data_IF_689276380303
#
_entry.id   IF_689276380303
#
_cell.length_a   1.000
_cell.length_b   1.000
_cell.length_c   1.000
_cell.angle_alpha   90.00
_cell.angle_beta   90.00
_cell.angle_gamma   90.00
#
_symmetry.space_group_name_H-M   'P 1'
#
loop_
_entity.id
_entity.type
_entity.pdbx_description
1 polymer ?
#
# COMPACT_ATOMS: atom_id res chain seq x y z
N UNK A 1 15.62 -6.58 14.40
CA UNK A 1 14.72 -5.37 13.09
C UNK A 1 14.72 -5.67 11.87
N UNK A 2 13.82 -5.41 11.21
CA UNK A 2 14.28 -5.95 9.88
C UNK A 2 13.62 -4.69 9.42
N UNK A 3 13.87 -3.64 8.51
CA UNK A 3 13.46 -2.20 7.77
C UNK A 3 13.01 -3.31 6.47
N UNK A 4 11.80 -3.15 6.39
CA UNK A 4 10.94 -3.29 4.70
C UNK A 4 11.15 -1.60 4.36
N UNK A 5 11.78 -1.26 2.87
CA UNK A 5 11.40 -0.72 2.08
C UNK A 5 10.23 -0.82 1.01
N UNK A 6 8.53 -0.35 1.72
CA UNK A 6 8.06 -0.13 0.39
C UNK A 6 8.16 0.86 -0.70
N UNK A 7 8.39 0.57 -2.11
CA UNK A 7 8.18 1.76 -3.14
C UNK A 7 7.13 1.72 -3.65
N UNK A 8 6.81 2.91 -3.71
CA UNK A 8 5.27 3.35 -4.70
C UNK A 8 5.57 3.40 -6.42
N UNK A 9 6.65 2.57 -6.68
CA UNK A 9 7.46 2.74 -8.22
C UNK A 9 6.25 3.24 -9.58
N UNK A 10 4.63 2.84 -9.16
CA UNK A 10 3.62 3.36 -10.12
C UNK A 10 4.03 5.28 -10.15
N UNK A 11 4.01 5.60 -8.79
CA UNK A 11 4.25 7.11 -8.56
C UNK A 11 5.48 7.54 -8.87
N UNK A 12 6.59 6.87 -8.56
CA UNK A 12 8.24 7.15 -8.84
C UNK A 12 7.84 7.52 -10.68
N UNK A 13 7.50 6.65 -11.25
CA UNK A 13 7.33 6.44 -12.85
C UNK A 13 6.36 7.75 -13.25
N UNK A 14 5.37 8.64 -12.42
CA UNK A 14 4.10 9.08 -12.93
C UNK A 14 4.62 10.58 -12.60
N UNK A 15 5.99 10.68 -11.44
CA UNK A 15 6.27 11.89 -11.53
C UNK A 15 7.46 12.28 -12.80
N UNK A 16 8.56 10.95 -12.78
CA UNK A 16 9.42 11.01 -13.27
C UNK A 16 8.81 11.09 -14.61
N UNK A 17 7.70 10.82 -15.41
CA UNK A 17 6.87 11.55 -16.68
C UNK A 17 6.53 12.78 -16.72
N UNK A 18 6.45 13.45 -15.83
CA UNK A 18 5.54 14.90 -15.94
C UNK A 18 7.11 15.75 -15.80
N UNK A 19 8.45 15.41 -15.21
CA UNK A 19 9.41 15.81 -15.05
C UNK A 19 10.22 16.65 -16.33
N UNK A 20 10.52 17.54 -16.49
CA UNK A 20 11.17 18.69 -17.48
C UNK A 20 12.33 17.69 -17.54
N UNK A 21 12.57 17.68 -19.06
CA UNK A 21 14.10 17.20 -19.46
C UNK A 21 15.56 17.45 -18.55
N UNK A 22 15.94 16.42 -18.02
CA UNK A 22 17.29 17.13 -17.33
C UNK A 22 18.54 17.76 -18.02
N UNK A 23 18.86 18.76 -17.52
CA UNK A 23 19.74 19.76 -18.51
C UNK A 23 21.26 18.95 -18.24
N UNK A 24 21.40 17.98 -16.89
CA UNK A 24 22.80 17.57 -16.63
C UNK A 24 22.20 16.02 -15.98
N UNK A 25 22.88 14.92 -15.96
CA UNK A 25 23.11 13.90 -15.61
C UNK A 25 23.15 13.48 -14.33
N UNK A 26 23.83 14.34 -13.76
CA UNK A 26 23.72 14.58 -11.67
C UNK A 26 22.28 14.62 -11.20
N UNK A 27 21.99 15.98 -11.93
CA UNK A 27 20.59 16.68 -11.67
C UNK A 27 19.75 15.58 -11.61
N UNK A 28 19.36 14.92 -12.60
CA UNK A 28 18.47 13.86 -12.73
C UNK A 28 18.69 12.44 -11.99
N UNK A 29 19.83 11.85 -11.62
CA UNK A 29 20.03 11.23 -10.76
C UNK A 29 19.69 11.53 -9.36
N UNK A 30 19.52 12.86 -9.13
CA UNK A 30 18.96 13.72 -7.77
C UNK A 30 17.70 13.24 -7.88
N UNK A 31 17.25 13.60 -8.73
CA UNK A 31 15.56 14.21 -8.89
C UNK A 31 14.84 12.37 -8.93
N UNK A 32 15.70 11.26 -9.63
CA UNK A 32 15.47 9.92 -8.92
C UNK A 32 15.39 9.48 -8.14
N UNK A 33 16.33 10.01 -6.96
CA UNK A 33 17.15 9.26 -5.62
C UNK A 33 16.13 10.41 -4.70
N UNK A 34 15.66 11.50 -5.11
CA UNK A 34 14.94 12.26 -4.41
C UNK A 34 13.04 11.68 -4.50
N UNK A 35 12.96 11.12 -5.60
CA UNK A 35 11.23 10.58 -5.67
C UNK A 35 11.02 9.31 -5.57
N UNK A 36 12.08 8.47 -5.34
CA UNK A 36 12.23 7.20 -4.70
C UNK A 36 12.31 7.27 -3.47
N UNK A 37 12.86 8.24 -2.60
CA UNK A 37 12.98 8.38 -1.27
C UNK A 37 11.71 8.86 -0.97
N UNK A 38 11.01 10.03 -1.71
CA UNK A 38 9.39 10.33 -0.97
C UNK A 38 8.70 9.37 -1.14
N UNK A 39 8.61 8.28 -1.95
CA UNK A 39 8.07 7.83 -2.26
C UNK A 39 8.32 6.29 -1.57
N UNK A 40 9.26 5.94 -1.29
CA UNK A 40 9.25 5.09 0.03
C UNK A 40 8.66 4.82 1.17
N UNK A 41 7.91 3.93 1.70
CA UNK A 41 7.59 4.28 3.35
C UNK A 41 8.60 3.24 3.77
N UNK A 42 9.18 3.25 4.80
CA UNK A 42 9.95 2.48 5.93
C UNK A 42 8.97 1.89 6.68
N UNK A 43 9.04 0.50 6.75
CA UNK A 43 7.96 -0.38 7.53
C UNK A 43 9.27 -1.06 8.69
N UNK A 44 8.96 -0.67 10.14
CA UNK A 44 9.36 -1.31 10.94
C UNK A 44 9.00 -2.78 10.86
N UNK A 45 9.92 -3.63 10.89
CA UNK A 45 9.37 -5.15 10.57
C UNK A 45 9.63 -6.10 11.96
N UNK A 46 8.71 -6.40 12.61
CA UNK A 46 9.25 -7.22 14.08
C UNK A 46 9.51 -9.01 13.75
N UNK A 47 10.42 -9.45 14.67
CA UNK A 47 10.82 -10.39 14.51
C UNK A 47 10.10 -11.92 14.25
N UNK A 48 8.47 -11.40 14.61
CA UNK A 48 7.42 -12.37 14.17
C UNK A 48 6.98 -12.23 13.13
N UNK A 49 7.37 -11.64 12.27
CA UNK A 49 6.62 -11.01 10.66
C UNK A 49 7.62 -10.65 9.95
N UNK A 50 8.36 -11.44 9.13
CA UNK A 50 9.29 -10.63 8.77
C UNK A 50 8.87 -10.31 6.94
N UNK A 51 8.07 -10.30 6.48
CA UNK A 51 6.88 -10.15 5.00
C UNK A 51 5.72 -9.66 5.54
N UNK A 52 5.27 -8.17 4.85
CA UNK A 52 4.93 -7.81 4.73
C UNK A 52 3.72 -7.77 3.70
N UNK A 53 2.39 -9.06 3.79
CA UNK A 53 2.25 -9.95 2.70
C UNK A 53 1.54 -8.58 2.17
N UNK A 54 2.03 -8.75 0.76
CA UNK A 54 1.31 -7.34 -0.66
C UNK A 54 0.00 -8.25 -0.60
N UNK A 55 -0.63 -9.34 -0.61
CA UNK A 55 -2.06 -9.61 -0.51
C UNK A 55 -2.98 -8.83 0.58
N UNK A 56 -2.73 -9.17 1.54
CA UNK A 56 -2.94 -8.58 2.61
C UNK A 56 -2.96 -7.10 2.50
N UNK A 57 -2.35 -6.57 2.47
CA UNK A 57 -2.37 -5.06 1.76
C UNK A 57 -3.04 -4.67 1.03
N UNK A 58 -3.35 -5.16 -0.44
CA UNK A 58 -4.32 -4.88 -0.74
C UNK A 58 -5.69 -5.14 -0.81
N UNK A 59 -6.03 -6.16 0.29
CA UNK A 59 -7.50 -6.43 0.78
C UNK A 59 -7.55 -5.56 1.44
N UNK A 60 -6.55 -4.80 2.74
CA UNK A 60 -6.93 -3.91 3.19
C UNK A 60 -7.08 -2.22 2.68
N UNK A 61 -6.57 -2.04 1.57
CA UNK A 61 -6.75 -1.09 0.85
C UNK A 61 -7.71 -0.96 0.30
N UNK A 62 -8.59 -2.19 -0.01
CA UNK A 62 -10.24 -2.11 -0.59
C UNK A 62 -10.95 -2.41 0.27
N UNK A 63 -10.71 -2.64 1.52
CA UNK A 63 -11.60 -2.45 2.55
C UNK A 63 -11.58 -1.56 3.12
N UNK A 64 -11.05 -0.33 3.05
CA UNK A 64 -10.56 1.17 3.10
C UNK A 64 -11.20 1.79 2.22
N UNK A 65 -11.06 1.33 0.75
CA UNK A 65 -11.75 2.06 -0.34
C UNK A 65 -13.47 1.90 0.17
N UNK A 66 -13.99 0.56 0.35
CA UNK A 66 -15.30 0.57 0.54
C UNK A 66 -16.08 1.03 1.48
N UNK A 67 -14.94 1.45 2.72
CA UNK A 67 -15.60 1.62 3.64
C UNK A 67 -15.73 3.22 3.20
N UNK A 68 -14.82 3.74 2.95
CA UNK A 68 -15.33 5.30 2.24
C UNK A 68 -16.23 5.72 1.51
N UNK A 69 -16.19 4.70 0.92
CA UNK A 69 -18.02 4.53 -0.02
C UNK A 69 -18.84 4.30 0.60
N UNK A 70 -19.08 3.26 1.66
CA UNK A 70 -20.02 3.35 2.30
C UNK A 70 -20.44 4.40 3.13
N UNK A 71 -19.75 5.13 3.80
CA UNK A 71 -19.86 6.42 4.76
C UNK A 71 -20.63 7.16 4.01
N UNK A 72 -20.60 7.36 2.77
CA UNK A 72 -21.05 8.47 1.72
C UNK A 72 -22.42 7.61 0.97
N UNK A 73 -22.53 6.54 1.38
CA UNK A 73 -23.47 5.81 0.70
C UNK A 73 -24.23 4.81 1.64
N UNK A 74 -24.33 5.28 3.08
CA UNK A 74 -24.68 4.42 4.21
C UNK A 74 -25.94 3.35 4.39
N UNK A 75 -26.88 3.44 3.16
CA UNK A 75 -28.03 2.82 2.52
C UNK A 75 -27.82 1.93 2.09
N UNK A 76 -26.53 1.68 1.46
CA UNK A 76 -26.08 0.93 0.37
C UNK A 76 -26.38 -0.82 1.22
N UNK A 77 -26.99 -1.71 1.05
CA UNK A 77 -27.24 -2.96 1.16
C UNK A 77 -25.70 -3.92 0.90
N UNK A 78 -25.26 -3.37 -1.05
CA UNK A 78 -24.35 -3.53 -1.53
C UNK A 78 -23.25 -3.81 -1.06
N UNK A 79 -22.59 -2.59 -0.46
CA UNK A 79 -21.74 -2.67 -0.12
C UNK A 79 -21.54 -2.61 1.36
N UNK A 80 -22.39 -2.78 1.99
CA UNK A 80 -22.01 -3.57 3.48
C UNK A 80 -21.75 -5.08 3.57
N UNK A 81 -22.80 -5.60 2.70
CA UNK A 81 -22.29 -6.74 2.57
C UNK A 81 -21.06 -7.30 1.86
N UNK A 82 -20.35 -6.35 0.70
CA UNK A 82 -18.85 -6.34 0.11
C UNK A 82 -18.19 -6.39 1.30
N UNK A 83 -18.22 -5.15 2.29
CA UNK A 83 -17.38 -5.07 3.53
C UNK A 83 -17.25 -6.22 4.26
N UNK A 84 -18.29 -7.02 4.54
CA UNK A 84 -18.37 -8.16 5.19
C UNK A 84 -17.48 -9.55 4.32
N UNK A 85 -17.57 -9.47 4.00
CA UNK A 85 -17.33 -10.58 2.40
C UNK A 85 -15.43 -10.25 2.84
N UNK A 86 -15.32 -9.11 3.09
CA UNK A 86 -13.89 -8.35 2.16
C UNK A 86 -12.99 -9.18 3.84
N UNK A 87 -13.88 -8.85 4.66
CA UNK A 87 -13.20 -8.54 6.33
C UNK A 87 -13.32 -10.21 6.72
N UNK A 88 -14.01 -11.04 6.13
CA UNK A 88 -13.66 -12.79 6.69
C UNK A 88 -12.45 -13.00 5.31
N UNK A 89 -12.80 -12.77 4.36
CA UNK A 89 -11.24 -12.61 3.77
C UNK A 89 -9.76 -12.75 4.08
N UNK A 90 -10.04 -11.24 4.92
CA UNK A 90 -8.95 -10.96 5.60
C UNK A 90 -8.55 -11.35 6.97
N UNK A 91 -9.90 -12.38 7.13
CA UNK A 91 -9.47 -13.01 8.86
C UNK A 91 -8.99 -14.34 7.96
N UNK A 92 -9.89 -14.76 7.35
CA UNK A 92 -9.57 -16.41 6.73
C UNK A 92 -7.61 -15.97 6.52
N UNK A 93 -7.50 -15.41 5.58
CA UNK A 93 -6.04 -15.12 4.99
C UNK A 93 -4.83 -14.89 5.81
N UNK A 94 -5.54 -14.53 6.72
CA UNK A 94 -4.60 -13.85 8.06
C UNK A 94 -4.30 -15.15 9.38
N UNK A 95 -5.24 -15.65 9.49
CA UNK A 95 -5.42 -17.07 10.34
C UNK A 95 -4.44 -17.96 9.43
N UNK A 96 -4.79 -18.27 8.09
CA UNK A 96 -3.79 -19.29 6.64
C UNK A 96 -2.40 -18.54 7.04
N UNK A 97 -1.88 -17.48 7.05
CA UNK A 97 -0.41 -16.59 6.98
C UNK A 97 -0.15 -16.91 8.36
N UNK A 98 -0.53 -17.44 9.38
CA UNK A 98 -0.41 -17.02 11.01
C UNK A 98 0.05 -15.43 11.12
N UNK A 99 -0.02 -14.85 11.00
CA UNK A 99 0.09 -13.31 10.39
C UNK A 99 -1.02 -12.46 11.64
N UNK A 100 -0.29 -11.91 12.71
CA UNK A 100 -1.17 -11.13 13.77
C UNK A 100 -1.54 -9.70 12.85
N UNK A 101 -2.76 -9.11 13.18
CA UNK A 101 -2.86 -7.74 12.71
C UNK A 101 -2.32 -6.82 13.78
N UNK A 102 -1.63 -5.81 13.91
CA UNK A 102 -0.57 -5.24 14.75
C UNK A 102 -1.40 -3.95 14.93
#
# INVERSE_FOLDING_TARGET
MGTIALTAWDKVRALLQVSEPPVNQEEWSKQIHQAVRKHTTELTTTREQPTVDNHLLALWDRRLSLRKKLHRNKHNKKLRRQLQELSDEIQKYSQRCNCAIV
#
